data_IF_161204512285
#
_entry.id   IF_161204512285
#
_cell.length_a   1.000
_cell.length_b   1.000
_cell.length_c   1.000
_cell.angle_alpha   90.00
_cell.angle_beta   90.00
_cell.angle_gamma   90.00
#
_symmetry.space_group_name_H-M   'P 1'
#
loop_
_entity.id
_entity.type
_entity.pdbx_description
1 polymer ?
#
# COMPACT_ATOMS: atom_id res chain seq x y z
N UNK A 1 0.97 16.26 0.78
CA UNK A 1 0.59 15.11 1.56
C UNK A 1 0.35 15.93 3.17
N UNK A 2 -1.03 15.88 3.37
CA UNK A 2 -1.47 16.59 4.57
C UNK A 2 -0.87 15.16 5.83
N UNK A 3 -0.86 15.47 7.10
CA UNK A 3 -0.77 14.78 7.92
C UNK A 3 -1.28 13.28 7.91
N UNK A 4 -3.06 13.22 7.59
CA UNK A 4 -3.51 12.53 7.25
C UNK A 4 -3.13 11.62 5.84
N UNK A 5 -2.39 12.02 4.80
CA UNK A 5 -2.30 10.69 3.97
C UNK A 5 -0.91 10.04 4.07
N UNK A 6 0.12 11.00 5.07
CA UNK A 6 0.98 9.61 6.00
C UNK A 6 1.40 9.50 6.22
N UNK A 7 -0.23 9.43 7.37
CA UNK A 7 -0.43 7.70 8.15
C UNK A 7 -0.76 6.71 7.30
N UNK A 8 -1.56 7.15 6.57
CA UNK A 8 -1.88 6.01 5.55
C UNK A 8 -0.80 5.56 4.94
N UNK A 9 -0.18 6.37 4.10
CA UNK A 9 0.62 5.28 3.26
C UNK A 9 2.06 4.87 4.32
N UNK A 10 2.40 5.49 5.41
CA UNK A 10 3.17 4.47 6.06
C UNK A 10 2.57 3.48 6.64
N UNK A 11 1.62 3.15 6.76
CA UNK A 11 0.38 2.06 7.07
C UNK A 11 0.54 0.82 6.02
N UNK A 12 0.38 1.03 4.52
CA UNK A 12 0.48 0.44 3.46
C UNK A 12 1.91 0.02 3.21
N UNK A 13 2.99 0.79 3.56
CA UNK A 13 4.05 -0.01 3.43
C UNK A 13 4.64 -0.66 4.99
N UNK A 14 4.06 -0.23 6.10
CA UNK A 14 3.87 -1.92 6.96
C UNK A 14 3.04 -2.95 7.16
N UNK A 15 2.24 -2.87 6.38
CA UNK A 15 1.67 -4.33 5.58
C UNK A 15 2.41 -4.61 4.47
N UNK A 16 3.11 -4.23 3.67
CA UNK A 16 3.77 -4.65 2.37
C UNK A 16 5.04 -5.53 3.19
N UNK A 17 5.46 -4.59 4.40
CA UNK A 17 6.79 -5.60 4.84
C UNK A 17 6.34 -6.55 5.67
N UNK A 18 5.22 -6.78 6.01
CA UNK A 18 4.63 -7.67 7.07
C UNK A 18 4.38 -8.69 6.07
N UNK A 19 3.71 -8.46 5.05
CA UNK A 19 3.37 -9.77 3.79
C UNK A 19 4.57 -10.21 3.45
N UNK A 20 5.35 -9.46 3.03
CA UNK A 20 6.68 -9.80 2.53
C UNK A 20 7.33 -10.83 3.23
N UNK A 21 7.41 -10.09 4.70
CA UNK A 21 7.93 -11.07 5.59
C UNK A 21 7.07 -12.63 5.97
N UNK A 22 6.06 -12.48 5.94
CA UNK A 22 5.09 -13.56 6.31
C UNK A 22 5.42 -14.69 4.65
N UNK A 23 5.85 -14.56 3.80
CA UNK A 23 6.09 -15.06 2.29
C UNK A 23 6.91 -16.32 2.92
N UNK A 24 6.31 -17.87 2.65
CA UNK A 24 6.44 -18.81 2.67
C UNK A 24 8.06 -19.20 1.90
N UNK A 25 9.20 -18.63 2.00
CA UNK A 25 10.09 -18.56 0.96
C UNK A 25 10.80 -19.89 0.51
N UNK A 26 10.63 -20.76 1.14
CA UNK A 26 11.11 -22.13 1.66
C UNK A 26 10.16 -23.24 0.19
N UNK A 27 9.15 -22.49 0.12
CA UNK A 27 7.84 -23.46 -0.58
C UNK A 27 7.90 -22.65 -2.30
N UNK A 28 8.97 -21.81 -2.18
CA UNK A 28 9.04 -20.72 -3.81
C UNK A 28 7.82 -20.18 -3.08
N UNK A 29 8.11 -18.69 -4.33
CA UNK A 29 7.43 -17.44 -4.08
C UNK A 29 6.28 -17.48 -4.56
N UNK A 30 5.82 -18.17 -5.46
CA UNK A 30 4.92 -18.30 -5.91
C UNK A 30 3.97 -20.01 -5.92
N UNK A 31 4.13 -20.06 -4.56
CA UNK A 31 3.32 -21.22 -4.53
C UNK A 31 2.10 -21.01 -3.93
N UNK A 32 0.76 -21.85 -4.30
CA UNK A 32 -0.45 -21.25 -3.84
C UNK A 32 -0.49 -21.04 -2.34
N UNK A 33 0.17 -21.46 -1.33
CA UNK A 33 0.10 -21.00 0.17
C UNK A 33 0.48 -19.41 0.42
N UNK A 34 1.43 -18.78 -0.55
CA UNK A 34 1.55 -17.76 -0.68
C UNK A 34 0.55 -16.12 -1.16
N UNK A 35 -0.25 -16.79 -2.30
CA UNK A 35 -1.32 -16.06 -2.73
C UNK A 35 -2.12 -14.92 -2.02
N UNK A 36 -2.33 -15.47 -0.78
CA UNK A 36 -3.06 -14.36 0.47
C UNK A 36 -2.07 -13.18 0.56
N UNK A 37 -0.54 -13.70 0.62
CA UNK A 37 0.01 -12.41 0.83
C UNK A 37 0.69 -11.52 -0.25
N UNK A 38 0.51 -12.27 -1.30
CA UNK A 38 0.35 -11.67 -2.72
C UNK A 38 -0.30 -10.54 -3.34
N UNK A 39 -1.70 -10.98 -3.01
CA UNK A 39 -2.54 -10.41 -2.78
C UNK A 39 -3.23 -9.00 -1.90
N UNK A 40 -2.68 -9.37 -0.40
CA UNK A 40 -2.49 -8.41 0.20
C UNK A 40 -1.35 -7.63 -0.04
N UNK A 41 -0.36 -7.77 -0.47
CA UNK A 41 0.52 -6.70 -0.96
C UNK A 41 0.32 -5.90 -2.03
N UNK A 42 -0.26 -6.23 -3.31
CA UNK A 42 -0.89 -6.21 -4.58
C UNK A 42 -2.11 -5.45 -3.70
N UNK A 43 -3.08 -5.01 -2.91
CA UNK A 43 -3.83 -4.46 -2.44
C UNK A 43 -3.45 -3.25 -1.86
N UNK A 44 -1.85 -3.09 -0.83
CA UNK A 44 -1.33 -2.29 -0.42
C UNK A 44 -0.72 -1.21 -1.63
N UNK A 45 -0.11 -2.14 -2.75
CA UNK A 45 0.21 -1.08 -3.28
C UNK A 45 -0.39 -0.31 -4.32
N UNK A 46 -1.85 -0.85 -3.94
CA UNK A 46 -3.29 -0.20 -5.06
C UNK A 46 -3.96 0.90 -3.71
N UNK A 47 -3.61 0.87 -2.74
CA UNK A 47 -3.82 1.84 -1.64
C UNK A 47 -2.67 2.89 -1.72
N UNK A 48 -1.52 2.90 -1.56
CA UNK A 48 -0.57 3.83 -2.13
C UNK A 48 -0.87 4.82 -3.39
N UNK A 49 -1.46 3.98 -4.53
CA UNK A 49 -1.42 4.83 -5.20
C UNK A 49 -2.48 5.70 -5.09
N UNK A 50 -3.92 4.93 -4.58
CA UNK A 50 -5.04 6.07 -4.10
C UNK A 50 -4.43 7.27 -3.09
N UNK A 51 -3.94 6.70 -2.10
CA UNK A 51 -3.23 8.32 -1.12
C UNK A 51 -3.23 8.88 -2.28
N UNK A 52 -2.37 9.04 -3.45
CA UNK A 52 -1.44 9.48 -4.29
C UNK A 52 -2.34 10.93 -5.19
N UNK A 53 -3.01 9.94 -5.48
CA UNK A 53 -4.47 10.55 -6.21
C UNK A 53 -5.24 11.38 -5.22
N UNK A 54 -5.61 10.98 -3.75
CA UNK A 54 -6.38 11.91 -2.80
C UNK A 54 -5.06 13.06 -2.67
N UNK A 55 -4.01 13.04 -2.51
CA UNK A 55 -3.44 13.95 -2.06
C UNK A 55 -3.15 15.02 -3.11
N UNK A 56 -3.32 14.36 -4.30
CA UNK A 56 -3.24 15.36 -5.66
C UNK A 56 -4.47 15.79 -5.67
N UNK A 57 -5.81 15.43 -5.63
CA UNK A 57 -7.26 15.96 -5.69
C UNK A 57 -7.11 17.25 -4.52
N UNK A 58 -6.65 16.73 -3.66
CA UNK A 58 -6.47 17.64 -1.96
C UNK A 58 -5.85 19.10 -2.44
N UNK A 59 -5.08 19.03 -3.21
CA UNK A 59 -4.00 20.18 -3.90
C UNK A 59 -4.61 20.73 -4.76
N UNK A 60 -5.18 20.15 -5.80
CA UNK A 60 -5.87 20.81 -6.59
C UNK A 60 -7.17 21.89 -6.40
N UNK A 61 -7.78 20.92 -5.21
CA UNK A 61 -9.24 21.54 -4.43
C UNK A 61 -8.52 22.78 -4.15
N UNK A 62 -7.43 23.04 -3.53
CA UNK A 62 -6.83 24.07 -2.46
C UNK A 62 -6.45 25.53 -3.56
N UNK A 63 -6.27 25.16 -4.67
CA UNK A 63 -5.69 26.07 -5.74
C UNK A 63 -6.66 27.11 -6.42
N UNK A 64 -7.98 27.18 -5.74
CA UNK A 64 -9.23 27.74 -6.20
C UNK A 64 -9.37 28.63 -5.29
N UNK A 65 -8.77 29.27 -4.56
CA UNK A 65 -8.47 31.04 -3.72
C UNK A 65 -7.66 31.51 -4.43
#
# INVERSE_FOLDING_TARGET
MKTFYKVFLVLFIVFIGINFYAVQWNLGAFNEENDKFWFSIAAAVVGIIVVFIMDFWSRLSTKKG
#
